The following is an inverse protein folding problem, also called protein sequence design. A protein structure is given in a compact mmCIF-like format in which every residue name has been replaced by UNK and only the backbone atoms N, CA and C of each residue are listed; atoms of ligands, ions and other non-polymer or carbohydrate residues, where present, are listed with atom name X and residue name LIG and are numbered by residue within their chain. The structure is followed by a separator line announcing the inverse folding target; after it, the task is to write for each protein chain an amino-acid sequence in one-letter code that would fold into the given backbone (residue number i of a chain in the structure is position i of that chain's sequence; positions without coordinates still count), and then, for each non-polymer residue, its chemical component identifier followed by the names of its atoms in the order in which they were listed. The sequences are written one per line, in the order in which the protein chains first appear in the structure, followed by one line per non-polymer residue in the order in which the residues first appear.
data_IF_918336138454
#
_entry.id   IF_918336138454
#
_cell.length_a   1.000
_cell.length_b   1.000
_cell.length_c   1.000
_cell.angle_alpha   90.00
_cell.angle_beta   90.00
_cell.angle_gamma   90.00
#
_symmetry.space_group_name_H-M   'P 1'
#
loop_
_entity.id
_entity.type
_entity.pdbx_description
1 polymer ?
#
# COMPACT_ATOMS: atom_id res chain seq x y z
N UNK A 1 -27.32 13.17 -34.52
CA UNK A 1 -25.81 13.72 -33.26
C UNK A 1 -26.24 12.91 -31.97
N UNK A 2 -25.76 12.09 -31.49
CA UNK A 2 -25.84 12.28 -29.91
C UNK A 2 -24.38 12.06 -29.04
N UNK A 3 -24.02 12.65 -28.43
CA UNK A 3 -22.80 12.63 -27.55
C UNK A 3 -22.65 11.07 -26.61
N UNK A 4 -22.42 10.12 -26.86
CA UNK A 4 -21.97 8.77 -25.93
C UNK A 4 -21.29 9.56 -24.66
N UNK A 5 -21.77 8.56 -23.79
CA UNK A 5 -21.26 9.31 -22.20
C UNK A 5 -20.64 8.03 -22.16
N UNK A 6 -19.23 8.82 -21.46
CA UNK A 6 -17.95 8.27 -20.67
C UNK A 6 -17.71 9.16 -19.22
N UNK A 7 -18.90 10.32 -19.01
CA UNK A 7 -18.58 10.66 -17.72
C UNK A 7 -18.96 10.47 -15.93
N UNK A 8 -19.65 8.87 -16.10
CA UNK A 8 -20.00 8.40 -15.16
C UNK A 8 -19.55 7.73 -14.00
N UNK A 9 -18.36 7.18 -14.96
CA UNK A 9 -17.25 6.57 -13.24
C UNK A 9 -16.49 7.49 -12.49
N UNK A 10 -15.76 8.05 -13.37
CA UNK A 10 -15.42 9.47 -12.58
C UNK A 10 -16.09 10.38 -11.80
N UNK A 11 -17.04 11.00 -12.21
CA UNK A 11 -17.95 11.41 -11.27
C UNK A 11 -18.58 11.16 -10.41
N UNK A 12 -18.89 9.22 -10.40
CA UNK A 12 -18.93 8.61 -8.73
C UNK A 12 -18.28 8.46 -8.21
N UNK A 13 -17.02 8.40 -8.45
CA UNK A 13 -15.58 8.58 -7.21
C UNK A 13 -15.42 10.25 -6.96
N UNK A 14 -15.67 11.16 -7.91
CA UNK A 14 -15.39 12.27 -7.12
C UNK A 14 -16.71 12.74 -5.94
N UNK A 15 -18.06 11.99 -6.59
CA UNK A 15 -18.94 12.02 -5.63
C UNK A 15 -19.21 11.20 -4.23
N UNK A 16 -18.08 10.94 -4.10
CA UNK A 16 -17.78 9.76 -3.14
C UNK A 16 -16.99 10.37 -2.08
N UNK A 17 -15.45 11.22 -2.97
CA UNK A 17 -14.97 11.82 -2.10
C UNK A 17 -15.88 13.18 -1.63
N UNK A 18 -16.35 13.53 -1.82
CA UNK A 18 -17.10 14.77 -1.26
C UNK A 18 -18.18 14.87 0.01
N UNK A 19 -18.31 13.34 0.29
CA UNK A 19 -18.48 12.99 1.96
C UNK A 19 -17.64 13.02 2.84
N UNK A 20 -16.41 12.58 2.18
CA UNK A 20 -15.12 12.13 3.70
C UNK A 20 -14.99 13.86 3.96
N UNK A 21 -14.18 14.07 5.17
CA UNK A 21 -13.45 15.16 6.01
C UNK A 21 -12.45 15.49 4.86
N UNK A 22 -12.31 17.14 5.16
CA UNK A 22 -11.42 17.51 3.45
C UNK A 22 -10.11 17.13 3.59
N UNK A 23 -9.13 16.71 4.80
CA UNK A 23 -8.00 16.20 4.86
C UNK A 23 -7.86 14.82 4.12
N UNK A 24 -9.16 13.94 4.03
CA UNK A 24 -9.02 12.80 3.46
C UNK A 24 -9.30 12.53 2.18
N UNK A 25 -10.08 13.53 1.37
CA UNK A 25 -10.67 13.52 0.37
C UNK A 25 -9.25 13.17 -0.93
N UNK A 26 -7.96 13.64 -0.79
CA UNK A 26 -7.21 13.94 -1.59
C UNK A 26 -6.19 12.47 -2.00
N UNK A 27 -6.09 11.70 -0.84
CA UNK A 27 -5.60 10.12 -0.46
C UNK A 27 -6.57 9.44 -1.34
N UNK A 28 -8.13 9.60 -1.24
CA UNK A 28 -9.08 8.73 -1.46
C UNK A 28 -8.83 8.68 -3.04
N UNK A 29 -9.01 9.68 -3.13
CA UNK A 29 -9.19 10.51 -5.01
C UNK A 29 -7.63 9.69 -5.54
N UNK A 30 -6.66 9.93 -5.04
CA UNK A 30 -5.33 8.96 -5.64
C UNK A 30 -5.43 7.87 -5.65
N UNK A 31 -5.85 7.17 -4.84
CA UNK A 31 -5.65 5.75 -4.72
C UNK A 31 -7.00 4.83 -5.43
N UNK A 32 -8.08 5.93 -6.01
CA UNK A 32 -8.71 5.17 -6.91
C UNK A 32 -8.68 5.24 -8.16
N UNK A 33 -7.99 7.15 -8.28
CA UNK A 33 -7.41 7.05 -10.20
C UNK A 33 -6.20 5.93 -10.48
N UNK A 34 -5.56 6.07 -9.43
CA UNK A 34 -4.55 4.74 -9.50
C UNK A 34 -4.74 3.59 -9.81
N UNK A 35 -6.02 2.80 -9.23
CA UNK A 35 -6.69 1.99 -9.45
C UNK A 35 -7.05 1.30 -10.49
N UNK A 36 -8.01 2.70 -11.20
CA UNK A 36 -8.40 3.08 -12.65
C UNK A 36 -7.32 3.06 -13.54
N UNK A 37 -6.50 3.92 -13.82
CA UNK A 37 -5.11 3.92 -14.52
C UNK A 37 -4.51 2.24 -14.78
N UNK A 38 -4.52 0.92 -13.62
CA UNK A 38 -4.01 -0.21 -13.67
C UNK A 38 -5.05 -0.71 -14.37
N UNK A 39 -6.23 -0.18 -14.43
CA UNK A 39 -7.57 -1.22 -15.38
C UNK A 39 -7.29 -0.99 -16.79
N UNK A 40 -6.69 -0.12 -17.30
CA UNK A 40 -6.36 0.43 -18.55
C UNK A 40 -5.79 -0.29 -19.17
N UNK A 41 -4.83 -0.77 -18.28
CA UNK A 41 -3.32 -1.35 -18.86
C UNK A 41 -3.80 -3.34 -18.86
N UNK A 42 -5.33 -3.38 -18.81
CA UNK A 42 -5.90 -4.67 -19.33
C UNK A 42 -6.94 -4.60 -20.06
N UNK A 43 -6.74 -3.92 -20.97
CA UNK A 43 -7.90 -3.90 -21.94
C UNK A 43 -7.10 -4.63 -23.40
N UNK A 44 -7.73 -5.35 -23.94
CA UNK A 44 -7.15 -6.11 -24.99
C UNK A 44 -7.23 -5.35 -26.46
N UNK A 45 -5.38 -5.23 -26.74
CA UNK A 45 -5.28 -4.74 -27.95
C UNK A 45 -6.08 -5.38 -29.42
N UNK A 46 -7.77 -4.74 -28.95
CA UNK A 46 -8.39 -5.38 -30.28
C UNK A 46 -7.65 -4.82 -31.92
N UNK A 47 -7.11 -5.67 -32.51
CA UNK A 47 -6.07 -5.19 -33.88
C UNK A 47 -7.51 -5.32 -35.04
N UNK A 48 -8.12 -4.48 -35.22
CA UNK A 48 -9.07 -4.32 -36.89
C UNK A 48 -10.25 -4.62 -36.79
N UNK A 49 -10.98 -4.31 -37.88
CA UNK A 49 -12.58 -4.46 -38.16
C UNK A 49 -13.67 -5.32 -37.52
N UNK A 50 -14.41 -4.45 -37.50
CA UNK A 50 -15.89 -4.57 -37.45
C UNK A 50 -16.37 -3.87 -36.13
N UNK A 51 -17.62 -3.11 -36.81
CA UNK A 51 -17.91 -1.97 -36.00
C UNK A 51 -18.64 -1.64 -34.44
N UNK A 52 -17.84 -0.80 -33.81
CA UNK A 52 -18.26 -0.07 -32.35
C UNK A 52 -16.86 0.58 -31.97
N UNK A 53 -17.48 2.01 -31.67
CA UNK A 53 -17.09 2.72 -31.28
C UNK A 53 -15.66 2.85 -30.41
N UNK A 54 -14.29 2.50 -31.21
CA UNK A 54 -12.92 2.77 -30.62
C UNK A 54 -12.44 4.06 -29.81
N UNK A 55 -12.16 4.00 -28.67
CA UNK A 55 -11.52 5.22 -28.11
C UNK A 55 -10.39 5.19 -28.60
N UNK A 56 -9.42 6.26 -28.62
CA UNK A 56 -8.20 6.34 -29.27
C UNK A 56 -7.42 5.96 -27.86
N UNK A 57 -6.00 5.77 -28.77
CA UNK A 57 -4.82 5.31 -27.18
C UNK A 57 -4.47 7.32 -27.80
N UNK A 58 -4.86 8.03 -28.29
CA UNK A 58 -4.45 9.58 -27.95
C UNK A 58 -5.55 10.31 -26.99
N UNK A 59 -6.71 9.66 -27.03
CA UNK A 59 -7.71 10.37 -25.78
C UNK A 59 -7.62 9.84 -25.04
N UNK A 60 -7.06 8.35 -24.48
CA UNK A 60 -7.33 7.78 -23.34
C UNK A 60 -5.72 8.35 -22.92
N UNK A 61 -4.59 8.35 -23.17
CA UNK A 61 -3.46 9.35 -23.13
C UNK A 61 -3.56 10.76 -22.10
N UNK A 62 -4.66 11.63 -23.08
CA UNK A 62 -4.98 13.11 -22.62
C UNK A 62 -5.75 13.00 -21.31
N UNK A 63 -6.90 12.18 -21.15
CA UNK A 63 -7.56 11.72 -20.08
C UNK A 63 -6.83 11.42 -18.58
N UNK A 64 -5.90 10.70 -19.11
CA UNK A 64 -4.82 10.52 -18.22
C UNK A 64 -4.06 11.44 -17.47
N UNK A 65 -3.51 12.53 -18.74
CA UNK A 65 -2.73 13.18 -18.24
C UNK A 65 -3.33 14.86 -17.24
N UNK A 66 -4.72 14.94 -17.93
CA UNK A 66 -5.65 15.60 -16.94
C UNK A 66 -5.60 14.89 -15.54
N UNK A 67 -5.81 13.65 -15.05
CA UNK A 67 -6.09 12.93 -14.16
C UNK A 67 -4.55 13.78 -13.06
N UNK A 68 -3.54 12.97 -13.69
CA UNK A 68 -2.26 13.30 -13.20
C UNK A 68 -2.22 14.86 -12.61
N UNK A 69 -2.99 15.99 -14.05
CA UNK A 69 -2.80 17.46 -13.24
C UNK A 69 -3.40 17.43 -11.96
N UNK A 70 -4.90 17.23 -12.34
CA UNK A 70 -5.76 17.58 -10.91
C UNK A 70 -5.14 16.43 -9.51
N UNK A 71 -4.76 15.11 -9.65
CA UNK A 71 -3.45 14.41 -8.58
C UNK A 71 -2.46 15.49 -7.88
N UNK A 72 -2.16 16.15 -8.73
CA UNK A 72 -1.02 16.48 -8.29
C UNK A 72 -1.56 18.20 -7.89
N UNK A 73 -2.48 18.83 -8.41
CA UNK A 73 -3.15 20.18 -7.70
C UNK A 73 -3.91 19.29 -6.47
N UNK A 74 -4.34 18.26 -5.96
CA UNK A 74 -4.89 17.56 -4.65
C UNK A 74 -3.75 17.47 -3.81
N UNK A 75 -2.84 16.88 -4.48
CA UNK A 75 -1.58 16.87 -3.47
C UNK A 75 -0.80 17.74 -2.74
N UNK A 76 -0.71 19.05 -4.03
CA UNK A 76 0.01 20.13 -3.29
C UNK A 76 -0.96 21.27 -2.62
N UNK A 77 -2.26 20.82 -2.63
CA UNK A 77 -3.07 21.51 -1.43
C UNK A 77 -2.90 20.95 -0.37
N UNK A 78 -2.47 19.93 0.06
CA UNK A 78 -2.50 18.77 1.49
C UNK A 78 -0.85 18.98 1.98
N UNK A 79 -0.21 19.06 0.79
CA UNK A 79 1.69 19.35 1.25
C UNK A 79 2.44 20.65 1.24
N UNK A 80 1.77 20.77 3.02
CA UNK A 80 2.49 21.94 3.75
C UNK A 80 4.26 21.52 3.81
N UNK A 81 4.90 20.01 3.34
CA UNK A 81 5.93 19.44 3.47
C UNK A 81 6.61 18.93 2.67
N UNK A 82 7.47 19.54 1.39
CA UNK A 82 8.31 18.90 0.55
C UNK A 82 8.96 17.40 0.68
N UNK A 83 8.80 16.40 0.06
CA UNK A 83 9.60 15.25 -0.27
C UNK A 83 8.93 14.08 0.70
N UNK A 84 7.99 14.05 1.12
CA UNK A 84 6.65 12.98 1.49
C UNK A 84 6.81 11.88 0.43
N UNK A 85 6.72 11.00 0.97
CA UNK A 85 6.24 9.68 0.68
C UNK A 85 5.29 9.68 -0.71
N UNK A 86 4.66 10.17 -0.48
CA UNK A 86 3.14 10.65 -1.50
C UNK A 86 3.52 11.43 -2.58
N UNK A 87 4.69 12.65 -2.31
CA UNK A 87 5.35 13.08 -3.44
C UNK A 87 6.12 12.26 -4.51
N UNK A 88 6.68 11.48 -3.87
CA UNK A 88 7.65 10.58 -4.10
C UNK A 88 6.82 9.29 -5.10
N UNK A 89 5.52 8.65 -4.78
CA UNK A 89 4.42 8.03 -5.65
C UNK A 89 4.40 8.79 -6.63
N UNK A 90 3.80 10.23 -6.38
CA UNK A 90 3.24 11.12 -7.85
C UNK A 90 4.26 11.13 -8.29
N UNK A 91 5.76 11.36 -8.20
CA UNK A 91 6.59 11.36 -8.90
C UNK A 91 7.18 10.15 -9.93
N UNK A 92 6.76 9.33 -9.55
CA UNK A 92 6.45 7.85 -10.03
C UNK A 92 5.85 7.42 -10.98
N UNK A 93 4.65 7.92 -11.13
CA UNK A 93 3.95 7.87 -11.20
C UNK A 93 3.90 9.04 -13.03
N UNK A 94 4.40 10.19 -12.73
CA UNK A 94 4.94 11.19 -13.82
C UNK A 94 5.99 10.41 -14.58
N UNK A 95 7.09 9.91 -13.96
CA UNK A 95 8.12 9.33 -14.86
C UNK A 95 7.53 8.17 -15.68
N UNK A 96 7.03 7.23 -15.13
CA UNK A 96 6.42 5.57 -15.55
C UNK A 96 5.11 6.75 -17.28
N UNK A 97 4.44 7.45 -16.65
CA UNK A 97 3.52 7.86 -18.00
C UNK A 97 4.44 8.46 -19.24
N UNK A 98 4.89 9.10 -18.67
CA UNK A 98 5.72 9.91 -19.59
C UNK A 98 6.74 9.46 -20.80
N UNK A 99 6.76 7.59 -20.66
CA UNK A 99 6.95 7.08 -21.63
C UNK A 99 8.12 6.05 -21.25
N UNK A 100 8.78 6.34 -19.84
CA UNK A 100 10.30 5.72 -19.91
C UNK A 100 9.69 3.88 -18.73
N UNK A 101 9.89 2.95 -20.17
CA UNK A 101 10.36 1.59 -20.25
C UNK A 101 9.16 0.92 -20.47
N UNK A 102 8.90 -0.19 -21.43
CA UNK A 102 7.51 -1.23 -21.29
C UNK A 102 8.08 -2.51 -21.30
N UNK A 103 7.61 -3.49 -20.45
CA UNK A 103 7.48 -4.75 -20.30
C UNK A 103 5.95 -5.25 -19.85
N UNK A 104 5.87 -6.25 -20.39
CA UNK A 104 4.30 -6.74 -19.87
C UNK A 104 5.05 -8.67 -19.91
N UNK A 105 4.69 -9.61 -18.99
CA UNK A 105 3.17 -10.00 -19.36
C UNK A 105 2.53 -10.73 -17.46
N UNK A 106 1.76 -11.20 -17.35
CA UNK A 106 0.28 -11.59 -17.64
C UNK A 106 -0.47 -11.57 -16.66
N UNK A 107 -1.96 -12.24 -17.10
CA UNK A 107 -2.89 -12.53 -16.26
C UNK A 107 -3.55 -13.68 -16.96
N UNK A 108 -4.68 -14.58 -15.60
CA UNK A 108 -5.64 -15.20 -15.98
C UNK A 108 -6.44 -15.72 -14.92
N UNK A 109 -7.96 -15.90 -14.77
CA UNK A 109 -8.64 -16.37 -13.89
C UNK A 109 -9.44 -15.68 -13.03
N UNK A 110 -10.92 -15.97 -13.40
CA UNK A 110 -12.39 -15.36 -13.16
C UNK A 110 -13.32 -16.03 -12.27
N UNK A 111 -14.33 -15.65 -11.34
CA UNK A 111 -15.52 -16.03 -10.74
C UNK A 111 -16.53 -15.25 -9.74
N UNK A 112 -17.24 -15.02 -10.14
CA UNK A 112 -17.91 -14.60 -8.94
C UNK A 112 -19.57 -15.02 -8.44
N UNK A 113 -19.96 -14.56 -7.26
CA UNK A 113 -21.21 -14.96 -6.34
C UNK A 113 -21.66 -13.86 -5.62
N UNK A 114 -22.89 -13.53 -5.43
CA UNK A 114 -23.95 -12.48 -4.65
C UNK A 114 -23.86 -13.19 -3.24
N UNK A 115 -23.02 -13.32 -2.63
CA UNK A 115 -23.42 -13.35 -0.86
C UNK A 115 -22.53 -11.92 0.08
N UNK A 116 -23.15 -11.88 1.43
CA UNK A 116 -22.29 -10.73 2.30
C UNK A 116 -20.61 -11.26 2.35
N UNK A 117 -19.89 -10.21 1.17
CA UNK A 117 -19.12 -10.43 1.21
C UNK A 117 -17.88 -10.95 2.87
N UNK A 118 -17.50 -11.77 3.17
CA UNK A 118 -16.43 -12.29 4.35
C UNK A 118 -15.39 -12.09 3.56
N UNK A 119 -14.48 -10.55 3.45
CA UNK A 119 -13.38 -11.10 2.83
C UNK A 119 -12.22 -11.72 3.67
N UNK A 120 -11.60 -12.75 2.65
CA UNK A 120 -10.70 -13.57 2.78
C UNK A 120 -9.59 -13.21 3.17
N UNK A 121 -9.29 -13.65 4.56
CA UNK A 121 -7.75 -12.65 5.06
C UNK A 121 -6.77 -13.60 4.67
N UNK A 122 -5.74 -13.10 3.81
CA UNK A 122 -4.67 -13.60 3.96
C UNK A 122 -3.68 -13.17 4.97
N UNK A 123 -2.72 -13.91 5.50
CA UNK A 123 -1.97 -13.68 6.28
C UNK A 123 -0.64 -13.17 5.50
N UNK A 124 -0.56 -11.39 5.83
CA UNK A 124 0.99 -10.99 4.63
C UNK A 124 2.34 -11.08 5.73
N UNK A 125 3.13 -12.31 5.89
CA UNK A 125 4.02 -12.84 5.93
C UNK A 125 4.95 -12.56 4.64
N UNK A 126 5.42 -11.52 3.76
CA UNK A 126 5.98 -11.70 2.04
C UNK A 126 7.33 -12.29 2.44
N UNK A 127 8.07 -12.78 1.96
CA UNK A 127 8.90 -12.98 1.38
C UNK A 127 10.40 -12.47 2.33
N UNK A 128 11.19 -13.24 3.72
CA UNK A 128 12.07 -12.48 3.96
C UNK A 128 13.17 -12.91 3.19
N UNK A 129 13.74 -12.16 2.21
CA UNK A 129 14.96 -12.02 1.50
C UNK A 129 16.37 -12.53 1.97
N UNK A 130 16.81 -13.88 1.87
CA UNK A 130 17.56 -14.41 1.90
C UNK A 130 18.84 -13.60 1.99
N UNK A 131 20.18 -14.03 3.74
CA UNK A 131 21.12 -13.26 3.67
C UNK A 131 22.13 -13.73 2.88
N UNK A 132 22.53 -12.57 2.45
CA UNK A 132 23.94 -13.04 1.54
C UNK A 132 25.12 -13.48 2.49
N UNK A 133 25.31 -14.75 2.02
CA UNK A 133 26.81 -15.31 2.59
C UNK A 133 28.01 -14.31 2.94
N UNK A 134 28.45 -14.53 4.23
CA UNK A 134 29.48 -13.86 4.60
C UNK A 134 30.62 -14.16 3.70
N UNK A 135 31.28 -13.13 2.66
CA UNK A 135 32.09 -13.92 2.06
C UNK A 135 33.26 -14.43 2.92
N UNK A 136 34.56 -15.21 2.86
CA UNK A 136 35.16 -16.00 3.21
C UNK A 136 36.29 -15.12 3.88
N UNK A 137 36.71 -15.22 4.80
CA UNK A 137 37.35 -14.26 6.32
C UNK A 137 39.06 -14.79 5.34
N UNK A 138 39.28 -15.98 4.78
CA UNK A 138 40.64 -16.54 4.15
C UNK A 138 41.15 -16.00 2.76
N UNK A 139 41.97 -15.18 2.43
CA UNK A 139 42.25 -14.88 1.07
C UNK A 139 43.12 -15.69 0.65
N UNK A 140 43.01 -16.20 -0.42
CA UNK A 140 43.94 -17.17 -1.33
C UNK A 140 44.44 -16.68 -1.86
N UNK A 141 45.77 -15.89 -1.48
CA UNK A 141 47.30 -15.93 -2.26
C UNK A 141 47.56 -14.31 -2.66
N UNK A 142 46.16 -13.83 -3.24
CA UNK A 142 46.38 -12.80 -4.07
C UNK A 142 45.62 -11.49 -3.77
N UNK A 143 46.15 -10.71 -3.02
CA UNK A 143 46.10 -9.35 -2.77
C UNK A 143 46.62 -8.34 -3.63
N UNK A 144 46.22 -7.63 -4.59
CA UNK A 144 46.63 -6.87 -5.24
C UNK A 144 46.48 -4.95 -4.83
N UNK A 145 46.90 -4.44 -4.38
CA UNK A 145 46.47 -3.27 -3.34
C UNK A 145 47.57 -2.33 -2.79
N UNK A 146 47.44 -1.22 -2.41
CA UNK A 146 48.16 -0.79 -1.00
C UNK A 146 49.01 -1.72 -0.23
N UNK A 147 49.86 -1.59 0.10
CA UNK A 147 50.44 -2.64 1.90
C UNK A 147 51.09 -1.63 2.60
N UNK A 148 51.14 -2.05 4.01
CA UNK A 148 51.89 -1.48 4.84
C UNK A 148 53.25 -2.25 4.74
N UNK A 149 54.65 -1.66 5.64
CA UNK A 149 55.91 -2.19 5.22
C UNK A 149 56.26 -3.72 5.83
N UNK A 150 55.18 -4.32 6.52
CA UNK A 150 55.26 -5.85 7.05
C UNK A 150 54.27 -6.83 6.00
N UNK A 151 53.06 -5.85 4.99
CA UNK A 151 52.71 -6.57 4.15
C UNK A 151 51.47 -6.79 4.18
N UNK A 152 50.66 -6.01 5.16
CA UNK A 152 49.53 -5.92 5.59
C UNK A 152 48.48 -5.52 4.30
N UNK A 153 47.59 -5.08 4.05
CA UNK A 153 46.74 -5.07 3.48
C UNK A 153 46.01 -3.41 3.48
N UNK A 154 46.34 -2.63 3.64
CA UNK A 154 45.68 -1.38 3.73
C UNK A 154 45.56 -0.54 2.48
N UNK A 155 44.76 1.07 2.60
CA UNK A 155 44.60 1.80 1.62
C UNK A 155 43.13 0.83 0.29
N UNK A 156 43.91 1.24 -0.63
CA UNK A 156 42.89 0.86 -1.89
C UNK A 156 43.32 -0.63 -2.12
N UNK A 157 42.86 -1.85 -2.53
CA UNK A 157 43.03 -3.01 -2.97
C UNK A 157 42.08 -3.91 -3.41
N UNK A 158 42.87 -5.10 -4.62
CA UNK A 158 41.76 -5.95 -4.55
C UNK A 158 42.00 -7.09 -3.95
N UNK A 159 41.30 -8.25 -3.28
CA UNK A 159 41.64 -9.55 -3.07
C UNK A 159 40.80 -10.79 -3.42
N UNK A 160 41.29 -11.76 -3.80
CA UNK A 160 41.01 -13.09 -4.40
C UNK A 160 40.83 -14.07 -2.90
N UNK A 161 39.62 -14.30 -2.78
CA UNK A 161 39.28 -15.77 -2.25
C UNK A 161 39.20 -16.80 -2.66
N UNK A 162 39.37 -18.01 -1.71
CA UNK A 162 39.96 -19.32 -2.03
C UNK A 162 38.67 -20.04 -2.81
N UNK A 163 37.62 -19.66 -2.89
CA UNK A 163 36.16 -19.56 -3.75
C UNK A 163 36.03 -19.18 -4.70
N UNK A 164 37.00 -18.31 -4.87
CA UNK A 164 36.78 -17.23 -6.49
C UNK A 164 36.46 -16.16 -5.80
N UNK A 165 35.46 -15.71 -4.89
CA UNK A 165 35.29 -14.36 -4.41
C UNK A 165 36.11 -13.18 -4.69
N UNK A 166 35.30 -11.92 -4.92
CA UNK A 166 36.19 -11.22 -5.38
C UNK A 166 35.76 -9.68 -4.32
N UNK A 167 36.71 -9.11 -3.50
CA UNK A 167 36.40 -7.97 -3.17
C UNK A 167 37.64 -6.78 -3.58
N UNK A 168 36.94 -5.67 -4.10
CA UNK A 168 37.77 -4.45 -4.49
C UNK A 168 37.01 -2.79 -3.15
N UNK A 169 38.10 -2.82 -3.08
CA UNK A 169 37.56 -1.53 -1.96
C UNK A 169 38.76 -1.32 -1.35
N UNK A 170 38.82 -0.52 0.16
CA UNK A 170 39.34 0.09 0.83
C UNK A 170 39.71 -1.21 1.76
N UNK A 171 40.96 -1.15 2.90
CA UNK A 171 41.17 -2.01 3.58
C UNK A 171 41.93 -1.34 4.90
N UNK A 172 42.14 -1.53 5.68
CA UNK A 172 42.89 -1.81 7.13
C UNK A 172 43.06 -2.58 8.09
N UNK A 173 44.46 -3.09 8.43
CA UNK A 173 44.87 -4.31 9.43
C UNK A 173 44.33 -5.68 8.25
N UNK A 174 44.26 -5.77 7.17
CA UNK A 174 43.77 -7.18 6.55
C UNK A 174 42.22 -7.23 6.74
N UNK A 175 41.99 -6.08 7.03
CA UNK A 175 40.00 -5.96 7.30
C UNK A 175 40.07 -5.04 5.90
N UNK A 176 38.75 -5.33 5.51
CA UNK A 176 37.65 -4.78 4.96
C UNK A 176 37.25 -3.75 5.68
N UNK A 177 36.99 -2.27 5.22
CA UNK A 177 37.02 -1.00 6.08
C UNK A 177 36.51 -0.02 4.89
N UNK A 178 35.77 0.81 4.93
CA UNK A 178 35.80 2.25 4.26
C UNK A 178 34.97 1.40 3.17
N UNK A 179 34.74 2.31 1.55
CA UNK A 179 33.95 1.68 0.82
C UNK A 179 34.23 0.88 -0.18
N UNK A 180 33.94 -0.28 -0.36
CA UNK A 180 33.82 -1.54 -1.45
C UNK A 180 32.86 -2.30 -2.01
N UNK A 181 33.39 -2.83 -2.99
CA UNK A 181 32.63 -4.13 -3.70
C UNK A 181 32.60 -5.51 -3.40
N UNK A 182 31.96 -6.28 -2.92
CA UNK A 182 31.72 -7.59 -3.13
C UNK A 182 31.04 -8.96 -4.14
N UNK A 183 31.84 -9.48 -4.99
CA UNK A 183 31.22 -10.30 -5.77
C UNK A 183 31.53 -11.64 -5.26
N UNK A 184 30.17 -12.31 -5.00
CA UNK A 184 30.51 -13.54 -4.75
C UNK A 184 30.65 -14.50 -6.15
N UNK A 185 31.34 -15.69 -6.19
CA UNK A 185 31.08 -16.59 -7.18
C UNK A 185 29.50 -17.35 -7.14
N UNK A 186 28.72 -17.30 -6.25
CA UNK A 186 27.18 -18.13 -6.36
C UNK A 186 26.14 -16.56 -6.90
N UNK A 187 27.45 -15.13 -7.59
CA UNK A 187 26.32 -14.45 -8.23
C UNK A 187 25.77 -13.26 -7.24
N UNK A 188 25.74 -14.00 -6.21
CA UNK A 188 25.62 -12.64 -5.22
C UNK A 188 26.71 -11.77 -5.61
N UNK A 189 26.16 -10.14 -5.11
CA UNK A 189 26.80 -9.02 -4.85
C UNK A 189 26.47 -7.57 -3.68
N UNK A 190 27.42 -7.29 -3.37
CA UNK A 190 27.45 -5.85 -2.33
C UNK A 190 27.83 -5.18 -2.96
N UNK A 191 27.79 -3.65 -2.70
CA UNK A 191 28.28 -2.24 -2.75
C UNK A 191 28.30 -1.62 -1.88
N UNK A 192 29.15 -0.94 -1.06
CA UNK A 192 28.95 -0.19 0.18
C UNK A 192 30.01 -0.29 1.29
N UNK A 193 29.64 0.32 2.67
CA UNK A 193 29.91 0.98 3.46
C UNK A 193 30.54 -0.74 4.65
N UNK A 194 31.69 -0.82 4.93
CA UNK A 194 32.48 -1.81 5.82
C UNK A 194 33.31 -1.43 6.43
N UNK A 195 33.19 -2.49 7.74
CA UNK A 195 34.03 -2.25 8.89
C UNK A 195 34.70 -3.36 9.02
N UNK A 196 35.25 -3.72 9.71
CA UNK A 196 35.85 -5.09 10.37
C UNK A 196 34.94 -6.48 9.66
N UNK A 197 35.19 -5.99 8.03
CA UNK A 197 35.18 -7.52 7.17
C UNK A 197 32.97 -7.43 7.63
N UNK A 198 32.62 -6.83 8.23
CA UNK A 198 31.22 -6.85 8.41
C UNK A 198 30.49 -5.29 7.33
N UNK A 199 29.53 -5.38 6.34
CA UNK A 199 28.64 -4.52 6.12
C UNK A 199 27.73 -3.58 7.27
N UNK A 200 28.27 -2.31 7.50
CA UNK A 200 28.51 -1.12 8.35
C UNK A 200 28.20 0.37 7.91
N UNK A 201 27.04 0.96 7.79
CA UNK A 201 27.11 2.18 7.00
C UNK A 201 26.32 1.59 5.70
N UNK A 202 25.71 2.61 5.12
CA UNK A 202 24.86 2.67 3.81
C UNK A 202 25.52 1.37 2.66
N UNK A 203 24.10 0.65 1.92
CA UNK A 203 25.12 -0.34 0.93
C UNK A 203 23.90 -0.62 0.15
N UNK A 204 24.31 -1.43 -1.53
CA UNK A 204 23.19 -1.92 -1.97
C UNK A 204 23.69 -3.48 -2.10
N UNK A 205 22.58 -4.61 -1.98
CA UNK A 205 23.02 -5.85 -1.86
C UNK A 205 21.98 -6.47 -3.25
N UNK A 206 22.70 -7.10 -4.29
CA UNK A 206 21.87 -7.88 -4.82
C UNK A 206 21.97 -9.55 -4.78
N UNK A 207 21.17 -10.17 -4.43
CA UNK A 207 21.22 -11.63 -4.20
C UNK A 207 21.07 -12.98 -5.73
N UNK A 208 21.28 -13.81 -5.31
CA UNK A 208 20.85 -14.83 -6.28
C UNK A 208 19.32 -15.20 -7.04
N UNK A 209 18.36 -15.17 -5.57
CA UNK A 209 17.02 -15.30 -6.00
C UNK A 209 16.59 -14.01 -7.24
N UNK A 210 17.65 -12.60 -7.18
CA UNK A 210 17.43 -12.09 -7.89
C UNK A 210 16.20 -10.29 -6.97
N UNK A 211 16.40 -10.88 -5.64
CA UNK A 211 15.86 -9.89 -4.91
C UNK A 211 17.45 -8.80 -4.79
N UNK A 212 16.76 -7.59 -4.52
CA UNK A 212 17.70 -6.21 -3.64
C UNK A 212 17.55 -5.74 -2.89
N UNK A 213 18.62 -5.56 -1.91
CA UNK A 213 18.30 -4.40 -1.14
C UNK A 213 19.02 -2.89 -0.97
N UNK A 214 18.82 -1.74 -1.07
CA UNK A 214 19.71 -0.87 -0.55
C UNK A 214 19.20 -0.16 0.35
N UNK A 215 19.86 0.35 1.64
CA UNK A 215 19.63 1.29 2.70
C UNK A 215 20.97 0.93 3.98
N UNK A 216 20.44 1.17 5.09
CA UNK A 216 21.82 1.22 6.09
C UNK A 216 21.67 0.08 6.80
N UNK A 217 22.67 -0.66 6.88
CA UNK A 217 23.38 -1.94 7.56
C UNK A 217 24.37 -1.53 8.43
N UNK A 218 24.05 -2.77 9.71
CA UNK A 218 25.00 -3.09 11.16
C UNK A 218 25.47 -3.92 10.94
N UNK A 219 26.40 -4.47 11.68
CA UNK A 219 27.41 -6.20 11.59
C UNK A 219 27.10 -6.83 10.88
N UNK A 220 26.61 -6.56 9.21
CA UNK A 220 26.62 -7.14 8.30
C UNK A 220 25.03 -7.74 8.09
N UNK A 221 23.78 -7.25 9.03
CA UNK A 221 22.71 -6.96 8.82
C UNK A 221 21.56 -5.93 8.50
N UNK A 222 20.36 -5.83 8.04
CA UNK A 222 20.18 -4.54 8.05
C UNK A 222 19.27 -3.74 8.80
N UNK A 223 19.51 -3.06 8.97
CA UNK A 223 19.37 -2.00 10.37
C UNK A 223 19.15 -0.49 9.60
N UNK A 224 18.00 0.42 10.06
CA UNK A 224 17.94 1.75 9.56
C UNK A 224 16.83 1.72 8.74
N UNK A 225 17.06 2.91 7.73
CA UNK A 225 16.35 3.31 6.77
C UNK A 225 17.25 2.17 5.59
N UNK A 226 15.76 1.39 4.14
CA UNK A 226 16.38 0.42 3.53
C UNK A 226 15.10 0.25 2.62
N UNK A 227 15.25 0.05 1.89
CA UNK A 227 14.32 -0.46 0.59
C UNK A 227 14.64 -1.99 0.10
N UNK A 228 13.68 -2.74 0.43
CA UNK A 228 13.76 -3.98 -0.72
C UNK A 228 13.46 -4.03 -1.48
N UNK A 229 13.35 -4.52 -2.84
CA UNK A 229 12.83 -5.03 -4.35
C UNK A 229 13.08 -6.70 -4.26
N UNK A 230 12.06 -7.82 -4.57
CA UNK A 230 11.75 -9.06 -4.60
C UNK A 230 11.52 -9.56 -5.74
N UNK A 231 11.82 -10.75 -6.42
CA UNK A 231 12.10 -11.31 -7.34
C UNK A 231 10.76 -11.43 -7.91
N UNK A 232 9.83 -11.34 -7.30
CA UNK A 232 8.31 -11.44 -7.47
C UNK A 232 7.65 -10.58 -7.59
N UNK A 233 8.37 -9.03 -7.65
CA UNK A 233 8.12 -7.87 -8.17
C UNK A 233 7.38 -6.92 -6.82
N UNK A 234 7.17 -8.07 -5.13
CA UNK A 234 7.00 -7.28 -4.41
C UNK A 234 8.13 -6.11 -3.98
N UNK A 235 7.73 -5.73 -2.92
CA UNK A 235 8.73 -4.70 -1.95
C UNK A 235 8.30 -4.05 -0.71
N UNK A 236 9.14 -3.52 -0.33
CA UNK A 236 8.80 -2.44 0.76
C UNK A 236 10.10 -1.63 1.46
N UNK A 237 9.64 0.11 1.57
CA UNK A 237 10.56 0.51 1.84
C UNK A 237 10.31 1.36 3.47
N UNK A 238 10.74 1.03 4.41
CA UNK A 238 11.00 1.88 5.66
C UNK A 238 12.22 1.40 6.57
N UNK A 239 11.28 1.19 7.93
CA UNK A 239 12.80 1.19 9.09
C UNK A 239 12.81 -0.71 9.10
N UNK A 240 14.05 -0.79 9.20
CA UNK A 240 15.16 -1.96 9.67
C UNK A 240 15.37 -2.55 11.03
N UNK A 241 15.50 -3.40 11.84
CA UNK A 241 15.95 -3.74 13.10
C UNK A 241 16.60 -5.27 12.71
N UNK A 242 17.89 -5.51 13.12
CA UNK A 242 18.48 -6.47 12.28
C UNK A 242 17.96 -7.73 11.72
N UNK A 243 17.73 -7.12 10.38
CA UNK A 243 16.80 -8.00 9.32
C UNK A 243 15.49 -8.06 8.98
N UNK A 244 14.76 -7.53 10.51
CA UNK A 244 13.46 -7.47 10.15
C UNK A 244 12.95 -5.95 10.01
N UNK A 245 11.88 -5.98 9.43
CA UNK A 245 10.98 -4.76 8.90
C UNK A 245 10.32 -4.43 10.52
N UNK A 246 10.62 -2.99 10.92
CA UNK A 246 9.98 -2.48 12.04
C UNK A 246 9.59 -1.03 12.00
N UNK A 247 8.92 -0.50 12.75
CA UNK A 247 8.93 1.05 13.03
C UNK A 247 7.48 1.40 11.85
N UNK A 248 8.12 2.43 11.09
CA UNK A 248 7.01 3.06 9.74
C UNK A 248 7.34 2.31 8.55
N UNK A 249 6.34 1.43 7.55
CA UNK A 249 7.35 1.50 6.31
C UNK A 249 5.99 1.12 5.29
N UNK A 250 6.20 0.96 4.11
CA UNK A 250 5.50 0.63 2.72
C UNK A 250 5.55 -0.77 2.42
N UNK A 251 4.68 -1.67 2.24
CA UNK A 251 5.16 -2.94 1.63
C UNK A 251 3.85 -2.78 0.34
N UNK A 252 4.41 -3.17 -1.31
CA UNK A 252 3.69 -2.74 -1.69
C UNK A 252 3.62 -4.48 -2.54
N UNK A 253 2.64 -5.32 -3.07
CA UNK A 253 2.41 -6.28 -4.30
C UNK A 253 3.13 -6.27 -5.47
N UNK A 254 3.00 -7.29 -6.21
CA UNK A 254 3.25 -7.24 -7.35
C UNK A 254 1.90 -7.82 -7.79
N UNK A 255 0.30 -7.82 -6.88
CA UNK A 255 -0.63 -7.75 -7.32
C UNK A 255 -1.58 -6.62 -7.42
N UNK A 256 -1.05 -5.19 -6.88
CA UNK A 256 -0.97 -4.32 -6.77
C UNK A 256 -2.11 -3.79 -5.42
N UNK A 257 -1.23 -4.77 -4.27
CA UNK A 257 -1.94 -4.55 -2.63
C UNK A 257 -0.83 -3.61 -2.27
N UNK A 258 -0.96 -2.14 -1.46
CA UNK A 258 -0.49 -1.80 -0.72
C UNK A 258 -1.27 -1.49 0.97
N UNK A 259 0.70 -1.62 1.83
CA UNK A 259 -0.08 -1.23 3.35
C UNK A 259 1.10 -0.38 3.47
N UNK A 260 0.64 0.89 4.64
CA UNK A 260 1.10 1.72 4.21
C UNK A 260 0.90 1.58 5.98
N UNK A 261 1.99 2.07 6.99
CA UNK A 261 1.79 2.17 8.57
C UNK A 261 3.06 1.24 9.39
N UNK A 262 2.34 0.91 10.49
CA UNK A 262 3.78 0.59 11.61
C UNK A 262 4.00 -0.95 11.53
N UNK A 263 4.67 -1.21 12.25
CA UNK A 263 5.73 -2.70 11.58
C UNK A 263 6.40 -2.96 12.98
N UNK A 264 6.12 -4.16 13.63
CA UNK A 264 6.99 -4.93 14.78
C UNK A 264 7.33 -6.45 14.10
N UNK A 265 8.31 -6.63 14.05
CA UNK A 265 9.24 -7.89 14.14
C UNK A 265 9.21 -8.57 12.64
N UNK A 266 8.66 -7.83 11.28
CA UNK A 266 8.54 -8.39 10.45
C UNK A 266 6.25 -8.35 9.31
N UNK A 267 5.44 -8.06 11.25
CA UNK A 267 4.42 -7.96 10.80
C UNK A 267 3.98 -6.67 10.74
N UNK A 268 3.20 -6.41 10.57
CA UNK A 268 1.40 -5.63 10.67
C UNK A 268 1.34 -5.31 12.29
N UNK A 269 1.47 -4.30 12.64
CA UNK A 269 1.36 -3.91 14.20
C UNK A 269 0.84 -2.16 14.21
N UNK A 270 -0.05 -2.07 15.45
CA UNK A 270 -0.14 -0.69 15.64
C UNK A 270 -1.42 0.00 14.44
N UNK A 271 -1.18 0.82 14.27
CA UNK A 271 -2.30 2.01 12.99
C UNK A 271 -1.57 1.87 11.51
N UNK A 272 -2.25 1.49 10.56
CA UNK A 272 -1.90 1.34 8.85
C UNK A 272 -3.30 1.71 8.34
N UNK A 273 -3.26 1.64 6.97
CA UNK A 273 -3.74 1.41 5.59
C UNK A 273 -3.69 0.55 4.76
N UNK A 274 -4.51 -0.16 4.37
CA UNK A 274 -3.98 -1.53 3.58
C UNK A 274 -4.95 -0.95 2.12
N UNK A 275 -4.83 -0.90 1.15
CA UNK A 275 -5.50 -1.24 -0.13
C UNK A 275 -5.04 -2.27 -0.54
N UNK A 276 -6.00 -2.91 -0.83
CA UNK A 276 -6.49 -3.99 -1.52
C UNK A 276 -6.71 -4.12 -3.08
N UNK A 277 -6.25 -5.30 -3.83
CA UNK A 277 -6.45 -5.69 -4.93
C UNK A 277 -7.53 -5.54 -5.75
N UNK A 278 -8.72 -5.66 -4.92
CA UNK A 278 -10.45 -5.26 -5.10
C UNK A 278 -10.76 -3.67 -5.18
N UNK A 279 -9.87 -2.85 -5.28
CA UNK A 279 -9.48 -1.11 -4.89
C UNK A 279 -10.64 -0.91 -2.92
N UNK A 280 -10.82 -1.98 -2.57
CA UNK A 280 -10.94 -2.09 -1.12
C UNK A 280 -10.34 -1.34 -0.54
N UNK A 281 -10.06 -0.09 0.98
CA UNK A 281 -9.35 0.25 1.96
C UNK A 281 -9.77 -0.31 3.01
N UNK A 282 -8.68 -0.40 3.49
CA UNK A 282 -9.09 -0.58 5.00
C UNK A 282 -8.13 0.42 5.69
N UNK A 283 -8.57 1.50 6.64
CA UNK A 283 -7.16 1.88 8.04
C UNK A 283 -8.10 1.77 9.35
N UNK A 284 -7.37 1.43 10.34
CA UNK A 284 -7.41 1.21 11.35
C UNK A 284 -6.22 0.17 11.98
N UNK A 285 -6.41 -0.15 13.00
CA UNK A 285 -5.15 -1.16 13.77
C UNK A 285 -5.62 -2.56 13.69
N UNK A 286 -3.69 -2.96 13.72
CA UNK A 286 -3.42 -4.02 13.56
C UNK A 286 -3.08 -4.68 14.92
N UNK A 287 -2.67 -6.31 14.61
CA UNK A 287 -2.13 -6.87 15.96
C UNK A 287 -1.43 -8.22 15.07
N UNK A 288 -0.39 -8.19 15.07
CA UNK A 288 0.03 -9.90 14.55
C UNK A 288 0.04 -10.00 13.23
N UNK A 289 -0.02 -8.69 12.04
CA UNK A 289 -0.65 -8.75 10.68
C UNK A 289 -2.04 -8.88 10.61
N UNK A 290 -3.01 -9.03 11.61
CA UNK A 290 -4.66 -9.22 11.50
C UNK A 290 -5.22 -7.50 12.02
N UNK A 291 -6.32 -7.42 11.60
CA UNK A 291 -7.19 -6.56 11.49
C UNK A 291 -7.69 -6.56 12.89
N UNK A 292 -7.10 -5.87 14.42
CA UNK A 292 -7.84 -6.07 15.68
C UNK A 292 -7.33 -4.88 16.37
N UNK A 293 -8.55 -4.27 17.45
CA UNK A 293 -8.88 -3.10 17.31
C UNK A 293 -9.67 -1.96 16.52
N UNK A 294 -9.89 -1.02 16.42
CA UNK A 294 -10.76 -0.04 15.46
C UNK A 294 -10.39 0.29 14.26
N UNK A 295 -11.17 0.60 13.36
CA UNK A 295 -11.29 0.67 11.87
C UNK A 295 -12.12 0.98 11.35
N UNK A 296 -11.81 1.53 9.74
CA UNK A 296 -12.70 2.11 9.01
C UNK A 296 -12.23 0.96 7.52
N UNK A 297 -13.50 0.16 7.24
CA UNK A 297 -13.37 -0.43 6.09
C UNK A 297 -14.15 0.11 4.94
N UNK A 298 -13.87 0.39 3.59
CA UNK A 298 -13.85 1.43 2.37
C UNK A 298 -13.90 0.28 1.18
N UNK A 299 -15.12 -0.17 0.69
CA UNK A 299 -15.27 -1.11 -0.44
C UNK A 299 -15.27 -0.39 -1.29
N UNK A 300 -14.80 -0.89 -2.33
CA UNK A 300 -14.51 -0.39 -3.57
C UNK A 300 -16.16 -0.01 -4.31
N UNK A 301 -17.41 -0.50 -3.71
CA UNK A 301 -18.66 -0.12 -4.03
C UNK A 301 -18.59 1.08 -3.63
N UNK A 302 -18.08 1.48 -2.96
CA UNK A 302 -18.97 2.48 -2.13
C UNK A 302 -19.57 2.78 -0.96
N UNK A 303 -19.87 1.19 -0.19
CA UNK A 303 -19.64 0.82 1.27
C UNK A 303 -18.99 1.44 2.05
N UNK A 304 -18.91 1.66 3.26
CA UNK A 304 -18.10 2.15 3.98
C UNK A 304 -18.64 1.37 6.09
N UNK A 305 -17.78 0.44 6.15
CA UNK A 305 -17.95 0.26 7.46
C UNK A 305 -16.91 0.97 8.52
N UNK A 306 -17.48 1.67 9.85
CA UNK A 306 -16.67 2.03 11.08
C UNK A 306 -17.07 1.06 12.08
N UNK A 307 -16.36 0.64 12.83
CA UNK A 307 -16.27 -0.27 13.76
C UNK A 307 -15.32 -1.21 15.01
N UNK A 308 -15.45 -2.48 15.64
CA UNK A 308 -14.31 -2.93 15.74
C UNK A 308 -13.94 -4.29 15.66
N UNK A 309 -12.95 -4.92 15.73
CA UNK A 309 -12.48 -5.89 14.71
C UNK A 309 -11.45 -6.85 15.96
N UNK A 310 -11.51 -8.31 15.42
CA UNK A 310 -11.26 -9.14 16.15
C UNK A 310 -10.20 -10.14 15.29
N UNK A 311 -8.89 -10.61 15.33
CA UNK A 311 -8.51 -11.60 14.15
C UNK A 311 -8.79 -11.22 12.87
N UNK A 312 -9.21 -10.19 12.08
CA UNK A 312 -9.23 -9.81 11.17
C UNK A 312 -10.91 -9.45 11.41
N UNK A 313 -11.74 -10.36 11.74
CA UNK A 313 -13.04 -10.09 11.39
C UNK A 313 -13.65 -8.94 12.09
N UNK A 314 -14.76 -8.34 11.00
CA UNK A 314 -15.52 -7.64 12.67
C UNK A 314 -16.50 -8.23 13.97
N UNK A 315 -16.36 -7.48 14.17
CA UNK A 315 -17.02 -7.52 16.56
C UNK A 315 -17.37 -6.33 16.76
N UNK A 316 -17.52 -6.44 18.00
CA UNK A 316 -18.27 -5.49 19.38
C UNK A 316 -19.47 -4.86 18.28
N UNK A 317 -19.19 -3.27 18.19
CA UNK A 317 -19.95 -2.56 17.38
C UNK A 317 -19.70 -1.88 16.49
N UNK A 318 -20.28 -1.84 15.27
CA UNK A 318 -20.06 -1.09 14.02
C UNK A 318 -21.06 -0.25 13.29
N UNK A 319 -20.64 0.77 12.36
CA UNK A 319 -21.92 1.84 11.44
C UNK A 319 -21.29 1.22 9.94
N UNK A 320 -22.25 0.54 9.59
CA UNK A 320 -22.17 0.89 8.01
C UNK A 320 -23.03 2.16 7.23
N UNK A 321 -22.23 2.84 6.45
CA UNK A 321 -22.76 3.38 5.15
C UNK A 321 -22.53 3.52 4.34
N UNK A 322 -24.09 2.59 3.52
CA UNK A 322 -24.24 2.38 2.39
C UNK A 322 -24.05 3.33 1.12
N UNK A 323 -23.82 2.49 0.12
CA UNK A 323 -23.33 3.94 -1.69
C UNK A 323 -24.68 4.58 -1.70
N UNK A 324 -25.76 4.10 -1.24
CA UNK A 324 -27.01 4.73 -1.50
C UNK A 324 -27.62 5.78 -1.02
N UNK A 325 -26.63 6.10 0.21
CA UNK A 325 -26.47 6.84 1.54
C UNK A 325 -27.40 6.28 2.61
N UNK A 326 -27.90 5.19 3.08
CA UNK A 326 -28.37 4.89 4.05
C UNK A 326 -27.64 3.88 5.13
N UNK A 327 -27.84 4.40 6.29
CA UNK A 327 -26.88 4.05 7.40
C UNK A 327 -27.53 2.69 8.28
N UNK A 328 -26.39 2.02 8.78
CA UNK A 328 -27.03 1.00 9.70
C UNK A 328 -26.29 0.43 11.23
N UNK A 329 -26.60 0.42 11.94
CA UNK A 329 -26.06 0.62 13.66
C UNK A 329 -26.20 -0.42 13.98
N UNK A 330 -25.46 -1.57 14.03
CA UNK A 330 -25.12 -2.66 15.17
C UNK A 330 -24.32 -3.33 16.05
N UNK A 331 -24.15 -4.63 16.44
CA UNK A 331 -23.59 -5.78 16.66
C UNK A 331 -22.79 -6.85 15.89
N UNK A 332 -21.46 -6.18 16.60
CA UNK A 332 -20.79 -8.16 15.54
C UNK A 332 -20.04 -8.96 16.56
N UNK A 333 -20.59 -10.40 15.96
CA UNK A 333 -19.52 -11.12 16.35
C UNK A 333 -18.99 -12.36 15.23
N UNK A 334 -17.76 -12.25 15.59
CA UNK A 334 -16.74 -13.16 13.92
C UNK A 334 -17.51 -12.62 12.88
N UNK A 335 -17.94 -11.58 12.96
CA UNK A 335 -17.98 -11.01 11.12
C UNK A 335 -19.77 -11.52 10.84
N UNK A 336 -20.48 -11.56 11.39
CA UNK A 336 -21.95 -11.79 11.15
C UNK A 336 -22.42 -11.12 12.71
N UNK A 337 -23.48 -9.61 11.64
CA UNK A 337 -24.59 -8.86 12.65
C UNK A 337 -25.44 -9.77 13.46
N UNK A 338 -25.48 -9.25 14.56
CA UNK A 338 -25.86 -10.31 16.08
C UNK A 338 -27.05 -9.21 17.04
N UNK A 339 -27.96 -9.51 17.57
CA UNK A 339 -29.17 -8.54 18.18
C UNK A 339 -29.68 -7.54 17.53
N UNK A 340 -29.86 -6.67 18.33
CA UNK A 340 -31.00 -5.92 17.95
C UNK A 340 -29.85 -4.50 17.27
N UNK A 341 -30.35 -3.82 15.90
CA UNK A 341 -29.65 -2.39 15.27
C UNK A 341 -30.58 -1.89 14.77
N UNK A 342 -30.43 -0.55 14.01
CA UNK A 342 -30.98 0.13 13.33
C UNK A 342 -30.70 0.79 12.35
N UNK A 343 -31.45 0.69 11.15
CA UNK A 343 -31.29 1.33 9.90
C UNK A 343 -32.24 2.65 9.52
N UNK A 344 -31.07 3.96 9.31
CA UNK A 344 -31.76 5.14 8.92
C UNK A 344 -31.93 5.00 6.55
N UNK A 345 -32.87 5.63 6.66
CA UNK A 345 -32.84 6.20 4.97
C UNK A 345 -31.85 7.39 4.84
N UNK A 346 -31.25 7.43 3.88
CA UNK A 346 -30.09 8.56 2.90
C UNK A 346 -30.61 10.16 3.85
N UNK A 347 -31.54 9.64 3.93
CA UNK A 347 -32.33 11.71 4.50
C UNK A 347 -32.29 11.08 5.77
N UNK A 348 -32.22 10.80 6.62
CA UNK A 348 -32.61 10.01 7.73
C UNK A 348 -34.18 10.42 8.22
N UNK A 349 -35.33 10.60 7.52
CA UNK A 349 -36.41 11.08 7.94
C UNK A 349 -37.07 9.98 8.04
N UNK A 350 -36.53 8.29 7.87
CA UNK A 350 -37.18 7.33 8.34
C UNK A 350 -36.14 6.43 8.94
N UNK A 351 -36.49 5.34 9.60
CA UNK A 351 -35.78 4.49 10.47
C UNK A 351 -36.65 2.63 10.42
N UNK A 352 -35.47 1.66 10.75
CA UNK A 352 -36.23 0.74 10.79
C UNK A 352 -35.67 -0.12 11.90
N UNK A 353 -36.15 -0.89 12.84
CA UNK A 353 -35.25 -1.84 13.90
C UNK A 353 -34.63 -3.29 13.07
N UNK A 354 -33.36 -3.48 13.04
CA UNK A 354 -32.66 -4.46 12.61
C UNK A 354 -33.09 -5.88 13.71
N UNK A 355 -33.04 -6.92 13.07
CA UNK A 355 -32.65 -7.90 14.21
C UNK A 355 -31.61 -9.06 13.45
N UNK A 356 -30.06 -9.35 13.90
CA UNK A 356 -29.29 -9.92 12.70
C UNK A 356 -28.78 -9.65 11.60
N UNK A 357 -29.12 -8.17 11.34
CA UNK A 357 -28.77 -7.77 10.08
C UNK A 357 -30.17 -7.96 9.23
N UNK A 358 -31.12 -7.97 9.39
CA UNK A 358 -32.47 -7.73 9.03
C UNK A 358 -33.44 -7.13 9.40
N UNK A 359 -34.01 -5.96 7.88
CA UNK A 359 -35.39 -5.48 9.06
C UNK A 359 -36.35 -6.09 9.38
N UNK A 360 -36.62 -5.56 10.37
CA UNK A 360 -37.80 -6.05 10.96
C UNK A 360 -39.31 -5.89 11.06
N UNK A 361 -39.32 -4.35 11.45
CA UNK A 361 -39.97 -3.24 11.33
C UNK A 361 -39.65 -1.74 10.93
N UNK A 362 -40.32 -0.82 10.79
CA UNK A 362 -40.07 0.24 10.92
C UNK A 362 -40.58 1.32 12.34
N UNK A 363 -39.67 2.01 12.67
CA UNK A 363 -39.62 2.64 14.28
C UNK A 363 -39.30 3.74 13.87
N UNK A 364 -40.12 5.01 15.10
CA UNK A 364 -39.62 6.13 15.05
C UNK A 364 -38.42 6.62 15.17
N UNK A 365 -38.09 7.93 15.04
CA UNK A 365 -37.01 8.79 14.80
C UNK A 365 -35.93 8.53 16.28
N UNK A 366 -36.75 8.49 17.11
CA UNK A 366 -36.70 8.81 18.62
C UNK A 366 -36.28 7.24 19.20
N UNK A 367 -37.06 6.40 19.00
CA UNK A 367 -37.21 4.97 19.04
C UNK A 367 -35.37 4.29 18.77
N UNK A 368 -35.34 4.73 17.36
CA UNK A 368 -34.24 4.59 16.44
C UNK A 368 -32.67 5.45 17.18
N UNK A 369 -33.33 6.58 17.70
CA UNK A 369 -31.49 7.15 18.62
C UNK A 369 -31.51 6.36 20.04
N UNK A 370 -32.73 5.61 20.43
CA UNK A 370 -32.09 5.07 21.63
C UNK A 370 -32.10 3.87 21.25
N UNK A 371 -31.65 3.35 20.31
CA UNK A 371 -31.38 2.14 20.35
C UNK A 371 -30.28 2.07 19.80
N UNK A 372 -29.44 3.23 18.87
CA UNK A 372 -28.13 3.63 19.02
C UNK A 372 -27.76 4.06 19.86
N UNK A 373 -27.91 4.56 20.76
CA UNK A 373 -27.24 5.15 22.13
C UNK A 373 -27.37 3.92 23.08
N UNK A 374 -28.17 2.99 22.90
CA UNK A 374 -27.95 1.44 24.06
C UNK A 374 -27.00 0.69 23.30
N UNK A 375 -26.28 0.88 22.28
CA UNK A 375 -25.69 0.41 21.16
C UNK A 375 -24.17 1.57 21.68
N UNK A 376 -24.33 2.15 22.35
CA UNK A 376 -22.91 3.51 22.38
C UNK A 376 -22.41 3.76 21.25
N UNK A 377 -23.51 4.53 20.17
CA UNK A 377 -23.68 4.90 18.61
C UNK A 377 -24.37 6.35 19.08
N UNK A 378 -24.01 7.25 18.24
CA UNK A 378 -24.40 8.19 17.64
C UNK A 378 -25.41 7.70 16.23
N UNK A 379 -26.35 8.66 15.88
CA UNK A 379 -26.98 8.85 15.05
C UNK A 379 -26.33 9.48 13.84
N UNK A 380 -25.81 8.77 12.26
CA UNK A 380 -24.89 9.18 11.64
C UNK A 380 -25.58 10.27 10.98
N UNK A 381 -24.86 11.31 10.15
CA UNK A 381 -25.31 12.21 9.76
C UNK A 381 -26.02 11.95 8.22
N UNK A 382 -27.17 12.97 7.90
CA UNK A 382 -27.58 12.55 6.54
C UNK A 382 -26.63 12.66 5.55
N UNK A 383 -26.97 11.80 4.44
CA UNK A 383 -26.21 12.10 3.19
C UNK A 383 -26.70 13.10 2.58
N UNK A 384 -25.94 13.83 2.78
CA UNK A 384 -25.75 15.32 1.78
C UNK A 384 -26.22 15.20 0.57
N UNK A 385 -27.35 15.52 -0.54
CA UNK A 385 -27.66 14.83 -1.44
C UNK A 385 -27.31 16.00 -2.39
N UNK A 386 -26.83 15.85 -4.01
CA UNK A 386 -26.48 17.32 -4.79
C UNK A 386 -27.53 18.32 -4.70
N UNK A 387 -28.14 18.56 -3.85
CA UNK A 387 -29.40 19.34 -3.55
C UNK A 387 -29.71 20.44 -2.78
N UNK A 388 -28.56 20.13 -1.37
CA UNK A 388 -28.98 20.97 0.12
C UNK A 388 -27.66 21.38 -0.17
N UNK A 389 -27.18 21.87 -1.14
CA UNK A 389 -26.09 23.25 -1.28
C UNK A 389 -26.52 24.81 -1.75
N UNK A 390 -27.31 24.86 -0.59
CA UNK A 390 -28.19 25.80 -0.52
C UNK A 390 -27.27 27.14 -0.22
N UNK A 391 -26.44 27.84 -1.52
CA UNK A 391 -26.01 29.10 -1.07
C UNK A 391 -25.40 29.63 0.19
N UNK A 392 -24.33 29.57 0.63
CA UNK A 392 -23.92 30.72 1.77
C UNK A 392 -23.95 31.71 1.40
N UNK A 393 -24.49 33.06 1.75
CA UNK A 393 -24.61 34.47 0.84
C UNK A 393 -23.19 34.62 1.13
N UNK A 394 -22.16 35.01 0.47
CA UNK A 394 -20.70 35.70 0.49
C UNK A 394 -21.45 37.26 1.03
N UNK A 395 -21.13 37.58 1.39
CA UNK A 395 -20.79 39.28 2.48
C UNK A 395 -19.60 39.65 1.63
#
# INVERSE_FOLDING_TARGET
MHPLALSEPLSAAVRASITLPPAERPLFVGKHLLAQAQNVKTLPTATSAGGTAAISRAALQEELAALAEILTAALNAVSGLPGSSLQRLADHLIAEYSGANAGAPSADGAGGGKGKKTARFAAVGGPEPTRVGEPPKEMSKEYVGEQSADGTAEGKGTATYANGDVYEGEWKNDRREGQGSCKCTSGEWYEGTWKADKRDGHGVARYVSGDKYEGDWRFGKREGKGRATYASGDGYEGEWVADKKQGFGTFWSASGEVYEGQWLTGTYEGRGTYLYASSDVYEGEYHNGKRDGHGVYMYACGDVYEGEYKQGRMEGRGIYRLADGTAEAGRYFAGADVGEGVRWSADRKRAYRLRGGKVEEEITLEEAARIAGALGMAVPPPSLGPEDDEAVPVQ
#
